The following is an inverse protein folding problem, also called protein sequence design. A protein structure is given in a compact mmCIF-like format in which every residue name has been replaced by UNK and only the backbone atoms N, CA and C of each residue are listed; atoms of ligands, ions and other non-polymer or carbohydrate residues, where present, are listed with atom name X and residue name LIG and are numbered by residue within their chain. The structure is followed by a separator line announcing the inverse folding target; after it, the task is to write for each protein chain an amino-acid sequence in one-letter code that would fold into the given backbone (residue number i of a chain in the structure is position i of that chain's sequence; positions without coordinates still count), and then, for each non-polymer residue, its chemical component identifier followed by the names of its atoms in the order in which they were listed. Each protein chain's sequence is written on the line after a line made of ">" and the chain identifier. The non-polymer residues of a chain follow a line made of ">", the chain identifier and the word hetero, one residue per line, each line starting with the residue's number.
data_IF_052845706293
#
_entry.id   IF_052845706293
#
_cell.length_a   1.000
_cell.length_b   1.000
_cell.length_c   1.000
_cell.angle_alpha   90.00
_cell.angle_beta   90.00
_cell.angle_gamma   90.00
#
_symmetry.space_group_name_H-M   'P 1'
#
loop_
_entity.id
_entity.type
_entity.pdbx_description
1 polymer ?
#
# COMPACT_ATOMS: atom_id res chain seq x y z
N UNK A 1 -24.36 -10.65 15.56
CA UNK A 1 -24.52 -9.51 14.06
C UNK A 1 -23.61 -10.17 13.47
N UNK A 2 -23.61 -10.35 12.12
CA UNK A 2 -22.44 -10.89 11.38
C UNK A 2 -21.81 -9.40 10.93
N UNK A 3 -20.46 -9.36 11.65
CA UNK A 3 -19.95 -8.42 11.56
C UNK A 3 -19.00 -8.04 10.58
N UNK A 4 -19.70 -8.37 9.21
CA UNK A 4 -18.51 -8.04 7.87
C UNK A 4 -18.07 -6.87 7.38
N UNK A 5 -17.21 -6.76 7.34
CA UNK A 5 -16.55 -5.31 7.12
C UNK A 5 -16.75 -5.26 5.71
N UNK A 6 -17.35 -3.92 5.28
CA UNK A 6 -17.35 -3.78 3.65
C UNK A 6 -16.47 -3.55 3.19
N UNK A 7 -16.60 -4.31 1.80
CA UNK A 7 -15.14 -3.88 0.75
C UNK A 7 -14.32 -2.83 0.08
N UNK A 8 -15.15 -1.81 0.59
CA UNK A 8 -14.94 -0.45 0.10
C UNK A 8 -14.16 0.70 0.90
N UNK A 9 -13.39 0.83 0.33
CA UNK A 9 -12.24 2.00 0.85
C UNK A 9 -12.24 2.76 0.05
N UNK A 10 -12.53 4.45 0.72
CA UNK A 10 -12.92 5.21 0.27
C UNK A 10 -11.81 6.88 0.91
N UNK A 11 -12.14 7.82 0.33
CA UNK A 11 -11.55 9.18 0.93
C UNK A 11 -12.77 10.29 1.33
N UNK A 12 -12.21 11.16 2.09
CA UNK A 12 -13.20 12.17 2.32
C UNK A 12 -12.35 13.65 1.74
N UNK A 13 -13.03 14.83 1.40
CA UNK A 13 -12.51 15.80 0.97
C UNK A 13 -11.91 16.85 1.74
N UNK A 14 -11.99 17.23 2.95
CA UNK A 14 -11.98 18.16 4.19
C UNK A 14 -11.64 17.03 5.20
N UNK A 15 -10.91 18.25 6.23
CA UNK A 15 -10.30 17.79 7.12
C UNK A 15 -10.97 17.87 8.56
N UNK A 16 -12.75 17.62 8.02
CA UNK A 16 -14.03 17.15 9.00
C UNK A 16 -14.55 16.95 7.79
N UNK A 17 -15.67 16.23 8.75
CA UNK A 17 -16.41 15.26 8.34
C UNK A 17 -18.00 16.27 8.10
N UNK A 18 -18.22 15.86 6.50
CA UNK A 18 -19.79 17.00 6.10
C UNK A 18 -20.76 15.79 6.40
N UNK A 19 -22.09 16.03 6.01
CA UNK A 19 -23.08 15.22 6.64
C UNK A 19 -23.03 14.12 5.34
N UNK A 20 -22.52 14.44 4.22
CA UNK A 20 -22.34 13.31 3.14
C UNK A 20 -21.09 11.88 3.64
N UNK A 21 -20.11 12.56 4.50
CA UNK A 21 -19.24 11.49 4.67
C UNK A 21 -19.66 10.89 5.49
N UNK A 22 -20.69 11.45 6.85
CA UNK A 22 -20.89 10.70 7.87
C UNK A 22 -21.98 9.79 7.50
N UNK A 23 -22.69 10.31 6.39
CA UNK A 23 -23.71 8.83 5.25
C UNK A 23 -23.02 7.82 4.67
N UNK A 24 -21.91 8.37 4.02
CA UNK A 24 -21.09 7.19 3.35
C UNK A 24 -20.38 5.84 4.09
N UNK A 25 -19.80 7.00 5.89
CA UNK A 25 -19.05 5.93 6.60
C UNK A 25 -20.14 5.18 7.42
N UNK A 26 -21.13 5.70 7.25
CA UNK A 26 -22.48 4.56 7.86
C UNK A 26 -22.94 3.25 6.75
N UNK A 27 -22.12 3.60 5.59
CA UNK A 27 -22.81 2.44 4.89
C UNK A 27 -21.97 1.18 5.05
N UNK A 28 -23.06 0.57 4.64
CA UNK A 28 -22.61 -1.28 4.91
C UNK A 28 -21.35 -1.82 4.29
N UNK A 29 -21.23 -1.37 3.07
CA UNK A 29 -20.58 -1.61 1.86
C UNK A 29 -19.17 -0.77 2.26
N UNK A 30 -18.77 0.38 3.00
CA UNK A 30 -18.22 1.14 3.23
C UNK A 30 -17.24 0.48 4.65
N UNK A 31 -15.87 -0.18 3.74
CA UNK A 31 -14.95 -0.93 5.19
C UNK A 31 -13.70 -0.41 5.91
N UNK A 32 -13.18 0.73 4.77
CA UNK A 32 -12.19 1.68 5.41
C UNK A 32 -12.38 3.23 4.70
N UNK A 33 -11.43 4.09 4.81
CA UNK A 33 -10.94 5.19 5.03
C UNK A 33 -9.49 5.36 4.34
N UNK A 34 -9.26 5.91 3.43
CA UNK A 34 -7.79 6.38 3.48
C UNK A 34 -8.17 8.06 3.40
N UNK A 35 -6.76 8.28 4.32
CA UNK A 35 -6.74 9.77 4.11
C UNK A 35 -5.65 10.08 3.79
N UNK A 36 -5.78 11.53 2.98
CA UNK A 36 -4.47 12.07 2.33
C UNK A 36 -3.65 13.38 2.99
N UNK A 37 -3.11 14.07 2.54
CA UNK A 37 -2.70 15.35 2.82
C UNK A 37 -3.57 16.96 3.06
N UNK A 38 -4.45 16.63 2.29
CA UNK A 38 -5.49 17.24 2.34
C UNK A 38 -6.50 17.43 3.18
N UNK A 39 -6.74 15.57 4.05
CA UNK A 39 -7.25 15.73 5.09
C UNK A 39 -6.57 16.37 6.71
N UNK A 40 -5.09 16.97 6.68
CA UNK A 40 -4.13 17.21 7.79
C UNK A 40 -3.90 18.60 7.68
N UNK A 41 -4.21 19.10 8.93
CA UNK A 41 -3.94 20.25 9.07
C UNK A 41 -2.75 20.49 10.85
N UNK A 42 -3.30 19.46 11.76
CA UNK A 42 -2.36 19.06 12.84
C UNK A 42 -2.54 17.59 13.15
N UNK A 43 -1.39 17.35 14.27
CA UNK A 43 -1.51 16.00 14.52
C UNK A 43 -2.94 16.02 15.42
N UNK A 44 -3.38 17.03 16.24
CA UNK A 44 -4.37 16.97 17.36
C UNK A 44 -5.75 16.93 16.44
N UNK A 45 -6.05 17.40 15.18
CA UNK A 45 -7.07 17.36 14.24
C UNK A 45 -7.46 16.24 13.62
N UNK A 46 -6.48 15.32 13.52
CA UNK A 46 -5.99 14.46 12.51
C UNK A 46 -6.77 13.20 13.53
N UNK A 47 -6.14 13.29 14.75
CA UNK A 47 -6.74 12.37 15.90
C UNK A 47 -7.88 12.99 15.73
N UNK A 48 -8.37 13.37 15.81
CA UNK A 48 -9.87 14.02 16.40
C UNK A 48 -10.97 13.35 15.26
N UNK A 49 -10.46 13.66 14.34
CA UNK A 49 -10.83 13.55 12.75
C UNK A 49 -10.96 11.77 12.71
N UNK A 50 -10.29 10.86 13.09
CA UNK A 50 -10.15 9.69 13.45
C UNK A 50 -11.15 9.06 13.99
N UNK A 51 -11.11 9.64 15.50
CA UNK A 51 -12.07 9.53 16.21
C UNK A 51 -13.62 9.59 16.00
N UNK A 52 -13.58 11.24 15.41
CA UNK A 52 -15.02 10.94 14.47
C UNK A 52 -15.71 9.81 13.52
N UNK A 53 -14.93 9.53 13.17
CA UNK A 53 -14.84 8.42 11.94
C UNK A 53 -15.33 7.10 13.08
N UNK A 54 -14.39 6.75 13.48
CA UNK A 54 -14.54 5.75 14.91
C UNK A 54 -15.79 5.65 15.70
N UNK A 55 -16.17 7.04 15.85
CA UNK A 55 -17.07 7.17 16.70
C UNK A 55 -19.28 6.59 16.17
N UNK A 56 -18.66 6.65 14.49
CA UNK A 56 -19.60 6.74 13.18
C UNK A 56 -19.94 4.94 12.90
N UNK A 57 -18.60 4.68 13.07
CA UNK A 57 -18.74 2.70 12.38
C UNK A 57 -17.26 2.60 13.53
N UNK A 58 -17.30 1.52 14.54
CA UNK A 58 -16.30 1.49 15.43
C UNK A 58 -15.09 0.13 14.15
N UNK A 59 -15.54 -0.50 13.79
CA UNK A 59 -14.83 -1.27 12.96
C UNK A 59 -14.36 -1.02 11.43
N UNK A 60 -14.18 0.45 11.49
CA UNK A 60 -13.82 0.76 9.93
C UNK A 60 -12.46 0.96 9.87
N UNK A 61 -11.90 0.58 9.02
CA UNK A 61 -10.26 0.35 9.09
C UNK A 61 -9.96 1.91 8.11
N UNK A 62 -8.93 2.24 9.18
CA UNK A 62 -8.31 4.03 8.61
C UNK A 62 -6.97 3.87 8.14
N UNK A 63 -6.57 4.07 6.79
CA UNK A 63 -5.26 3.97 6.12
C UNK A 63 -4.84 5.21 5.75
N UNK A 64 -3.91 5.40 5.54
CA UNK A 64 -3.06 6.61 4.73
C UNK A 64 -1.72 6.21 4.32
N UNK A 65 -1.14 6.76 3.18
CA UNK A 65 0.06 6.23 2.01
C UNK A 65 1.83 7.11 3.34
N UNK A 66 2.25 6.46 4.27
CA UNK A 66 3.03 6.91 4.82
C UNK A 66 4.08 6.30 4.39
N UNK A 67 4.87 6.21 3.93
CA UNK A 67 6.04 5.77 3.05
C UNK A 67 7.70 6.00 3.96
N UNK A 68 7.62 7.36 4.14
CA UNK A 68 8.66 8.30 4.19
C UNK A 68 9.20 8.81 2.76
N UNK A 69 10.12 9.88 3.14
CA UNK A 69 10.53 10.87 1.72
C UNK A 69 9.74 11.63 0.96
N UNK A 70 8.87 11.51 -0.02
CA UNK A 70 8.16 12.46 -0.69
C UNK A 70 6.69 11.69 -0.51
N UNK A 71 6.73 10.70 -0.06
CA UNK A 71 5.26 9.80 0.17
C UNK A 71 4.87 9.79 1.72
N UNK A 72 4.77 10.99 2.58
CA UNK A 72 4.65 11.24 3.78
C UNK A 72 3.28 11.77 3.74
N UNK A 73 2.40 11.68 4.14
CA UNK A 73 1.09 12.61 4.53
C UNK A 73 0.86 13.52 5.38
N UNK A 74 1.19 13.05 6.80
CA UNK A 74 1.58 13.82 7.54
C UNK A 74 2.72 14.22 8.28
N UNK A 75 3.09 15.42 8.70
CA UNK A 75 4.11 15.85 8.66
C UNK A 75 4.48 17.18 9.97
N UNK A 76 3.29 17.38 10.17
CA UNK A 76 3.81 18.76 11.12
C UNK A 76 2.61 17.56 12.35
N UNK A 77 4.07 17.61 13.24
CA UNK A 77 3.38 17.15 14.52
C UNK A 77 3.88 15.86 14.83
N UNK A 78 4.18 15.12 13.22
CA UNK A 78 5.04 13.70 13.27
C UNK A 78 6.56 13.65 13.09
N UNK A 79 7.34 12.57 13.15
CA UNK A 79 8.69 12.81 12.25
C UNK A 79 8.60 12.66 10.72
N UNK A 80 9.25 12.65 10.48
CA UNK A 80 9.62 13.41 9.20
C UNK A 80 11.08 12.13 8.49
N UNK A 81 10.27 11.70 8.15
CA UNK A 81 10.93 9.84 7.84
C UNK A 81 12.23 9.93 6.11
N UNK A 82 12.80 9.78 6.28
CA UNK A 82 13.70 9.73 5.01
C UNK A 82 13.23 8.59 4.35
N UNK A 83 13.36 9.02 2.61
CA UNK A 83 13.03 8.13 1.96
C UNK A 83 13.81 6.30 1.86
N UNK A 84 13.28 5.00 1.88
CA UNK A 84 13.87 3.91 2.18
C UNK A 84 15.04 3.88 1.27
N UNK A 85 15.57 4.41 0.44
CA UNK A 85 16.85 4.21 -0.49
C UNK A 85 17.87 5.78 0.41
N UNK A 86 17.43 6.40 0.59
CA UNK A 86 18.17 7.57 1.46
C UNK A 86 18.81 7.03 3.06
N UNK A 87 18.16 5.90 3.40
CA UNK A 87 18.07 5.71 4.93
C UNK A 87 19.45 3.78 4.63
N UNK A 88 18.79 3.43 3.75
CA UNK A 88 19.93 2.45 3.07
C UNK A 88 21.67 3.03 3.28
N UNK A 89 21.70 3.83 1.97
CA UNK A 89 22.82 4.46 1.89
C UNK A 89 23.03 5.41 3.61
N UNK A 90 22.67 5.58 4.47
CA UNK A 90 22.71 6.36 5.40
C UNK A 90 23.56 5.06 6.57
N UNK A 91 22.81 3.69 6.29
CA UNK A 91 23.45 2.35 6.63
C UNK A 91 24.01 2.26 6.26
N UNK A 92 24.63 1.66 4.96
CA UNK A 92 25.86 1.37 4.45
C UNK A 92 27.35 1.76 4.95
N UNK A 93 27.11 3.38 5.19
CA UNK A 93 27.81 4.14 5.96
C UNK A 93 28.28 4.11 7.39
N UNK A 94 26.89 3.56 7.65
CA UNK A 94 27.02 3.40 9.87
C UNK A 94 27.18 2.10 10.05
N UNK A 95 27.71 1.89 10.92
CA UNK A 95 27.13 0.61 12.01
C UNK A 95 25.37 0.56 12.48
N UNK A 96 25.14 1.03 12.32
CA UNK A 96 23.97 1.10 12.95
C UNK A 96 23.08 -0.08 12.02
N UNK A 97 22.78 -0.99 12.09
CA UNK A 97 22.17 -2.17 11.18
C UNK A 97 20.33 -1.99 11.85
N UNK A 98 20.19 -1.58 12.74
CA UNK A 98 18.59 -2.07 13.05
C UNK A 98 17.79 -0.34 13.12
N UNK A 99 17.67 0.27 12.20
CA UNK A 99 17.53 1.59 12.30
C UNK A 99 16.00 1.31 11.20
N UNK A 100 16.57 0.21 10.60
CA UNK A 100 14.82 0.23 9.48
C UNK A 100 13.66 -0.39 10.70
N UNK A 101 14.29 -1.16 11.43
CA UNK A 101 13.21 -1.46 12.63
C UNK A 101 12.97 -0.60 13.01
N UNK A 102 13.79 0.05 14.44
CA UNK A 102 13.06 1.44 14.92
C UNK A 102 12.56 2.59 13.85
N UNK A 103 12.46 2.31 12.44
CA UNK A 103 11.59 3.22 11.51
C UNK A 103 10.44 3.20 11.24
N UNK A 104 10.70 1.74 11.28
CA UNK A 104 9.18 1.74 11.06
C UNK A 104 8.02 1.01 11.83
N UNK A 105 8.74 1.15 13.21
CA UNK A 105 8.17 0.84 14.36
C UNK A 105 7.89 2.18 15.01
N UNK A 106 8.44 3.38 14.60
CA UNK A 106 8.00 4.64 15.08
C UNK A 106 7.16 5.79 14.26
N UNK A 107 6.94 5.34 12.84
CA UNK A 107 5.93 5.31 11.99
C UNK A 107 4.49 4.94 12.56
N UNK A 108 4.61 3.32 12.73
CA UNK A 108 3.55 3.04 13.22
C UNK A 108 3.01 3.41 14.57
N UNK A 109 3.92 3.54 15.02
CA UNK A 109 3.60 4.04 16.79
C UNK A 109 3.35 5.60 16.65
N UNK A 110 3.55 5.99 15.92
CA UNK A 110 2.77 7.40 15.25
C UNK A 110 1.86 7.48 15.14
N UNK A 111 1.40 6.84 14.14
CA UNK A 111 -0.08 7.03 12.99
C UNK A 111 -1.23 6.34 14.11
N UNK A 112 -0.68 4.86 14.96
CA UNK A 112 -1.74 4.22 15.83
C UNK A 112 -2.43 5.12 17.01
N UNK A 113 -1.14 5.92 17.43
CA UNK A 113 -1.35 7.09 18.59
C UNK A 113 -2.13 8.19 18.22
N UNK A 114 -2.50 8.29 16.72
CA UNK A 114 -3.35 9.29 15.78
C UNK A 114 -4.68 8.79 15.44
N UNK A 115 -4.68 7.55 15.89
CA UNK A 115 -5.83 6.25 15.51
C UNK A 115 -5.83 6.07 13.93
N UNK A 116 -4.76 5.94 13.57
CA UNK A 116 -4.49 5.31 12.06
C UNK A 116 -4.31 4.03 12.13
N UNK A 117 -5.81 2.85 11.58
CA UNK A 117 -4.91 1.49 12.15
C UNK A 117 -4.14 1.14 10.86
N UNK A 118 -3.48 1.30 9.65
CA UNK A 118 -2.81 0.70 9.34
C UNK A 118 -2.24 1.75 7.60
N UNK A 119 -0.70 1.83 7.76
CA UNK A 119 -0.28 2.54 6.34
C UNK A 119 0.12 1.59 5.41
N UNK A 120 -0.16 2.35 4.11
CA UNK A 120 -0.04 1.45 2.80
C UNK A 120 1.48 1.79 2.40
N UNK A 121 2.16 0.79 3.49
CA UNK A 121 3.64 0.27 3.54
C UNK A 121 3.85 -0.95 4.52
N UNK A 122 5.27 -1.42 3.78
CA UNK A 122 6.62 -0.81 2.42
C UNK A 122 6.15 -1.11 1.01
N UNK A 123 6.79 0.01 0.75
CA UNK A 123 7.35 -0.20 -1.22
C UNK A 123 8.50 -1.64 -1.03
N UNK A 124 7.94 -2.46 -1.81
CA UNK A 124 8.30 -3.76 -2.52
C UNK A 124 9.03 -3.96 -3.72
N UNK A 125 8.59 -2.55 -4.06
CA UNK A 125 8.89 -3.23 -5.57
C UNK A 125 10.65 -2.66 -5.59
N UNK A 126 11.49 -3.38 -6.69
CA UNK A 126 12.59 -3.01 -6.68
C UNK A 126 13.13 -2.26 -7.79
N UNK A 127 14.22 -1.15 -7.19
CA UNK A 127 14.32 -0.03 -8.77
C UNK A 127 15.01 -0.49 -9.02
N UNK A 128 14.33 -0.34 -10.51
CA UNK A 128 15.33 -0.62 -11.68
C UNK A 128 15.95 0.80 -12.52
N UNK A 129 16.20 2.14 -11.97
CA UNK A 129 16.44 2.62 -11.98
C UNK A 129 15.28 3.73 -13.72
N UNK A 130 14.83 3.13 -14.02
CA UNK A 130 13.69 3.26 -14.71
C UNK A 130 12.27 4.03 -14.13
N UNK A 131 11.95 3.58 -13.12
CA UNK A 131 10.99 4.42 -12.61
C UNK A 131 11.06 5.34 -11.68
N UNK A 132 9.85 6.52 -12.65
CA UNK A 132 10.85 8.07 -11.55
C UNK A 132 9.29 7.85 -10.64
N UNK A 133 7.90 7.04 -10.41
CA UNK A 133 7.13 6.52 -9.71
C UNK A 133 8.15 6.20 -8.58
N UNK A 134 8.36 5.36 -8.39
CA UNK A 134 9.05 4.20 -7.49
C UNK A 134 10.67 4.93 -7.37
N UNK A 135 11.25 4.36 -7.69
CA UNK A 135 13.05 5.79 -7.35
C UNK A 135 13.49 5.68 -5.99
N UNK A 136 13.32 6.14 -5.38
CA UNK A 136 14.24 6.46 -4.15
C UNK A 136 12.69 6.18 -2.99
N UNK A 137 11.69 5.01 -3.63
CA UNK A 137 10.39 4.85 -2.30
C UNK A 137 11.05 3.43 -2.17
N UNK A 138 12.08 2.78 -3.08
CA UNK A 138 12.13 1.34 -3.25
C UNK A 138 13.34 1.25 -1.94
N UNK A 139 13.49 0.20 -1.47
CA UNK A 139 14.56 -0.01 -0.42
C UNK A 139 15.87 -0.41 -1.22
N UNK A 140 16.07 -1.08 -2.15
CA UNK A 140 16.89 -2.00 -2.90
C UNK A 140 16.60 -1.83 -4.39
N UNK A 141 17.86 -1.89 -5.18
CA UNK A 141 17.73 -2.09 -6.81
C UNK A 141 18.36 -3.68 -6.91
N UNK A 142 18.35 -4.77 -5.97
CA UNK A 142 18.42 -5.81 -5.43
C UNK A 142 17.45 -6.59 -4.93
N UNK A 143 16.63 -7.73 -5.46
CA UNK A 143 15.36 -8.13 -4.86
C UNK A 143 15.53 -8.40 -3.61
N UNK A 144 16.92 -9.47 -3.10
CA UNK A 144 16.96 -10.10 -1.87
C UNK A 144 17.58 -9.32 -0.71
N UNK A 145 17.92 -8.04 -0.88
CA UNK A 145 17.92 -6.69 -0.32
C UNK A 145 16.91 -6.08 -0.18
N UNK A 146 15.84 -5.81 -1.29
CA UNK A 146 14.25 -5.46 -0.95
C UNK A 146 13.87 -6.44 0.44
N UNK A 147 13.68 -7.90 -0.17
CA UNK A 147 13.30 -8.79 0.77
C UNK A 147 13.81 -8.43 2.44
N UNK A 148 15.20 -8.38 2.76
CA UNK A 148 16.17 -8.11 3.98
C UNK A 148 15.56 -7.07 4.60
N UNK A 149 15.67 -6.01 3.77
CA UNK A 149 15.69 -4.43 4.75
C UNK A 149 14.22 -4.68 5.04
N UNK A 150 13.55 -4.92 4.02
CA UNK A 150 12.13 -4.69 4.50
C UNK A 150 11.76 -5.99 5.42
N UNK A 151 11.84 -6.59 5.91
CA UNK A 151 11.53 -7.49 6.70
C UNK A 151 11.72 -6.92 8.14
N UNK A 152 12.65 -5.90 8.24
CA UNK A 152 13.38 -5.53 9.47
C UNK A 152 12.38 -4.12 9.85
N UNK A 153 11.79 -3.04 8.62
CA UNK A 153 11.07 -2.35 8.49
C UNK A 153 9.52 -2.93 8.67
N UNK A 154 8.74 -4.29 8.52
CA UNK A 154 7.93 -4.56 8.80
C UNK A 154 7.95 -4.93 10.21
N UNK A 155 9.13 -5.74 10.74
CA UNK A 155 9.07 -6.20 12.02
C UNK A 155 9.44 -4.66 12.90
N UNK A 156 9.23 -4.09 12.33
CA UNK A 156 9.40 -2.86 13.49
C UNK A 156 7.33 -2.29 13.56
N UNK A 157 7.25 -2.25 11.87
CA UNK A 157 5.84 -1.81 12.04
C UNK A 157 4.92 -2.63 13.18
N UNK A 158 5.05 -4.26 12.68
CA UNK A 158 4.38 -5.42 13.47
C UNK A 158 4.42 -5.39 15.27
N UNK A 159 5.42 -4.76 15.57
CA UNK A 159 5.95 -4.81 16.87
C UNK A 159 5.35 -3.88 17.57
N UNK A 160 4.98 -2.19 16.81
CA UNK A 160 4.60 -1.39 17.45
C UNK A 160 3.01 -1.65 17.26
N UNK A 161 2.15 -2.96 16.68
CA UNK A 161 1.18 -3.45 16.31
C UNK A 161 0.40 -2.79 14.73
N UNK A 162 0.56 -2.44 14.00
CA UNK A 162 0.58 -2.24 13.08
C UNK A 162 0.71 -3.31 11.79
N UNK A 163 -0.10 -3.77 11.33
CA UNK A 163 0.10 -4.90 10.00
C UNK A 163 0.26 -3.72 9.10
N UNK A 164 1.52 -4.71 8.24
CA UNK A 164 1.93 -4.04 6.87
C UNK A 164 1.29 -4.41 5.27
N UNK A 165 1.51 -3.28 4.99
CA UNK A 165 0.56 -3.46 3.12
C UNK A 165 1.92 -3.87 2.07
N UNK A 166 2.36 -4.49 1.56
CA UNK A 166 3.50 -4.67 0.21
C UNK A 166 2.65 -4.13 -0.50
N UNK A 167 3.31 -3.24 -1.11
CA UNK A 167 3.16 -2.87 -2.78
C UNK A 167 3.92 -2.57 -3.62
N UNK A 168 3.89 -2.55 -5.06
CA UNK A 168 2.76 -3.17 -6.01
C UNK A 168 2.83 -4.28 -6.48
N UNK A 169 2.05 -4.85 -5.91
CA UNK A 169 1.92 -6.52 -6.63
C UNK A 169 1.78 -6.43 -7.88
N UNK A 170 2.08 -7.02 -8.88
CA UNK A 170 3.68 -8.22 -8.46
C UNK A 170 4.56 -7.40 -8.77
N UNK A 171 4.88 -5.91 -9.22
CA UNK A 171 5.96 -5.09 -9.25
C UNK A 171 6.43 -3.95 -10.02
N UNK A 172 6.69 -2.72 -9.62
CA UNK A 172 6.02 -1.40 -10.31
C UNK A 172 7.63 -0.92 -10.74
N UNK A 173 9.00 -1.56 -10.64
CA UNK A 173 9.54 -0.63 -10.38
C UNK A 173 10.70 -0.32 -11.63
N UNK A 174 10.49 -1.21 -12.89
CA UNK A 174 10.80 -1.72 -14.27
C UNK A 174 10.29 -1.01 -14.78
N UNK A 175 8.65 -0.10 -14.36
CA UNK A 175 7.90 0.63 -15.29
C UNK A 175 8.58 2.09 -15.50
N UNK A 176 8.66 2.57 -16.77
CA UNK A 176 8.98 4.20 -17.08
C UNK A 176 7.38 4.69 -17.02
N UNK A 177 6.32 4.54 -17.15
CA UNK A 177 5.18 5.46 -17.54
C UNK A 177 4.54 5.20 -16.25
N UNK A 178 3.88 6.59 -16.37
CA UNK A 178 3.11 7.06 -14.59
C UNK A 178 1.76 6.50 -14.84
N UNK A 179 1.59 5.51 -14.07
CA UNK A 179 0.14 4.65 -14.19
C UNK A 179 -1.07 5.53 -13.42
N UNK A 180 -0.74 7.07 -12.96
CA UNK A 180 -1.61 8.01 -12.96
C UNK A 180 -1.61 8.80 -14.58
N UNK A 181 -1.07 8.11 -15.17
CA UNK A 181 -1.48 9.41 -16.90
C UNK A 181 -2.09 7.91 -17.85
N UNK A 182 -1.02 6.93 -17.87
CA UNK A 182 -1.46 6.26 -19.00
C UNK A 182 -1.66 4.65 -18.40
N UNK A 183 -1.81 3.72 -19.04
CA UNK A 183 -1.79 2.37 -18.38
C UNK A 183 -0.85 1.91 -18.99
N UNK A 184 0.42 1.37 -18.18
CA UNK A 184 1.63 1.14 -18.02
C UNK A 184 1.53 -0.41 -18.47
N UNK A 185 2.73 -0.57 -19.11
CA UNK A 185 3.06 -2.26 -19.92
C UNK A 185 3.95 -2.39 -19.05
N UNK A 186 4.10 -3.91 -18.74
CA UNK A 186 5.41 -4.67 -18.88
C UNK A 186 5.71 -5.85 -19.28
N UNK A 187 6.34 -5.94 -20.40
CA UNK A 187 6.69 -6.96 -21.46
C UNK A 187 7.71 -8.19 -20.88
N UNK A 188 7.35 -8.13 -19.87
CA UNK A 188 8.48 -9.36 -19.32
C UNK A 188 7.62 -10.96 -19.10
N UNK A 189 8.01 -12.10 -19.05
CA UNK A 189 7.80 -13.05 -18.86
C UNK A 189 7.30 -12.87 -17.72
N UNK A 190 6.35 -14.07 -16.92
CA UNK A 190 6.42 -14.47 -15.81
C UNK A 190 7.73 -15.18 -14.83
N UNK A 191 8.51 -16.23 -15.34
CA UNK A 191 9.77 -16.17 -15.26
C UNK A 191 10.75 -15.21 -15.12
N UNK A 192 11.08 -13.96 -15.60
CA UNK A 192 12.02 -13.06 -15.29
C UNK A 192 10.73 -12.70 -14.11
N UNK A 193 9.60 -12.37 -13.91
CA UNK A 193 8.93 -11.74 -12.69
C UNK A 193 9.25 -12.35 -11.35
N UNK A 194 8.99 -13.55 -11.30
CA UNK A 194 9.31 -14.87 -10.80
C UNK A 194 10.77 -14.62 -9.74
N UNK A 195 11.88 -14.55 -11.01
CA UNK A 195 13.51 -14.36 -10.74
C UNK A 195 13.53 -13.00 -9.96
N UNK A 196 12.86 -11.89 -9.97
CA UNK A 196 13.25 -10.67 -10.18
C UNK A 196 12.30 -9.47 -9.03
N UNK A 197 11.00 -9.38 -9.49
CA UNK A 197 10.30 -8.63 -9.07
C UNK A 197 9.27 -8.85 -7.67
N UNK A 198 9.57 -10.33 -7.99
CA UNK A 198 8.22 -11.34 -7.36
C UNK A 198 8.90 -11.46 -5.79
N UNK A 199 10.18 -12.14 -5.98
CA UNK A 199 11.03 -11.85 -4.78
C UNK A 199 10.64 -11.78 -3.85
N UNK A 200 10.50 -10.57 -3.38
CA UNK A 200 10.27 -9.27 -1.92
C UNK A 200 8.95 -10.27 -1.31
N UNK A 201 7.73 -10.08 -2.48
CA UNK A 201 6.49 -10.76 -2.25
C UNK A 201 6.28 -12.21 -1.93
N UNK A 202 7.30 -13.17 -2.33
CA UNK A 202 7.50 -14.31 -1.81
C UNK A 202 8.47 -14.69 -0.42
N UNK A 203 9.63 -13.85 -0.52
CA UNK A 203 9.93 -13.84 0.59
C UNK A 203 9.35 -13.17 2.18
N UNK A 204 8.19 -12.28 2.14
CA UNK A 204 7.83 -11.80 3.14
C UNK A 204 5.97 -12.25 2.90
N UNK A 205 5.67 -12.84 2.54
CA UNK A 205 4.53 -13.48 2.50
C UNK A 205 3.43 -13.69 3.74
N UNK A 206 4.46 -14.16 4.80
CA UNK A 206 4.07 -14.13 5.94
C UNK A 206 4.43 -13.32 6.99
N UNK A 207 5.44 -12.66 7.07
CA UNK A 207 5.44 -10.70 7.76
C UNK A 207 4.33 -10.06 7.52
N UNK A 208 3.37 -10.40 6.10
CA UNK A 208 2.65 -9.66 5.58
C UNK A 208 0.86 -9.65 5.71
N UNK A 209 0.35 -8.38 6.60
CA UNK A 209 -1.18 -8.49 6.71
C UNK A 209 -2.00 -8.50 5.58
N UNK A 210 -1.36 -7.21 4.26
CA UNK A 210 -1.86 -7.00 3.32
C UNK A 210 -0.90 -6.95 2.21
N UNK A 211 -1.36 -6.92 0.72
CA UNK A 211 -0.83 -6.71 -0.55
C UNK A 211 -1.68 -5.77 -1.42
N UNK A 212 -0.86 -4.47 -1.93
CA UNK A 212 -1.83 -3.60 -3.05
C UNK A 212 -1.26 -4.22 -4.16
N UNK A 213 -2.50 -4.37 -5.04
CA UNK A 213 -2.12 -4.70 -6.68
C UNK A 213 -2.07 -3.50 -7.25
N UNK A 214 -0.79 -3.45 -8.30
CA UNK A 214 -0.48 -2.53 -9.24
C UNK A 214 -1.87 -2.39 -10.43
N UNK A 215 -1.96 -1.49 -11.36
CA UNK A 215 -2.51 -1.27 -12.03
C UNK A 215 -1.49 -1.25 -13.42
N UNK A 216 -1.41 -2.35 -13.69
CA UNK A 216 0.06 -2.38 -14.98
C UNK A 216 -0.49 -4.02 -15.61
N UNK A 217 -0.72 -4.12 -16.81
CA UNK A 217 -0.68 -4.73 -17.64
C UNK A 217 0.86 -5.31 -17.86
N UNK A 218 0.77 -7.08 -17.39
CA UNK A 218 1.79 -7.79 -18.31
C UNK A 218 1.22 -8.74 -19.28
N UNK A 219 1.00 -8.12 -20.77
CA UNK A 219 0.80 -8.59 -21.81
C UNK A 219 1.31 -10.25 -22.20
N UNK A 220 2.47 -10.51 -21.61
CA UNK A 220 3.10 -12.19 -21.97
C UNK A 220 2.48 -12.61 -20.77
N UNK A 221 1.60 -12.24 -19.96
CA UNK A 221 0.94 -12.59 -18.92
C UNK A 221 -0.66 -13.13 -18.96
N UNK A 222 -1.35 -11.58 -18.31
CA UNK A 222 -3.22 -11.99 -19.15
C UNK A 222 -3.15 -10.90 -19.83
N UNK A 223 -4.36 -10.95 -20.25
CA UNK A 223 -4.44 -9.50 -20.93
C UNK A 223 -5.26 -8.76 -19.98
N UNK A 224 -5.43 -8.70 -18.77
CA UNK A 224 -6.08 -7.47 -17.65
C UNK A 224 -4.54 -7.45 -16.88
N UNK A 225 -5.13 -5.51 -16.33
CA UNK A 225 -3.63 -5.09 -15.49
C UNK A 225 -3.93 -6.48 -13.91
N UNK A 226 -3.17 -6.17 -13.30
CA UNK A 226 -2.56 -7.81 -12.18
C UNK A 226 -3.51 -7.14 -11.15
N UNK A 227 -4.31 -5.89 -11.07
CA UNK A 227 -5.57 -5.54 -10.38
C UNK A 227 -6.74 -5.83 -10.46
N UNK A 228 -7.07 -6.82 -11.49
CA UNK A 228 -8.18 -6.84 -12.27
C UNK A 228 -8.18 -8.42 -12.77
N UNK A 229 -7.03 -9.07 -12.86
CA UNK A 229 -6.44 -10.61 -12.84
C UNK A 229 -6.68 -11.22 -12.05
N UNK A 230 -7.47 -12.30 -12.47
CA UNK A 230 -7.77 -13.47 -11.22
C UNK A 230 -6.59 -14.63 -11.24
N UNK A 231 -5.46 -14.04 -12.68
CA UNK A 231 -4.74 -15.01 -12.58
C UNK A 231 -3.50 -14.77 -11.57
N UNK A 232 -3.70 -12.90 -11.55
CA UNK A 232 -2.77 -12.78 -10.76
C UNK A 232 -3.13 -12.79 -9.42
N UNK A 233 -4.01 -12.88 -8.99
CA UNK A 233 -4.61 -12.80 -7.39
C UNK A 233 -4.38 -14.18 -6.90
N UNK A 234 -5.35 -14.63 -7.88
CA UNK A 234 -6.03 -16.31 -7.26
C UNK A 234 -4.31 -17.39 -7.30
N UNK A 235 -3.87 -17.10 -8.61
CA UNK A 235 -3.23 -18.31 -9.41
C UNK A 235 -1.90 -17.72 -8.49
N UNK A 236 -1.01 -16.84 -9.43
CA UNK A 236 -0.47 -16.39 -8.43
C UNK A 236 -0.13 -16.18 -7.14
N UNK A 237 -0.60 -14.77 -6.52
CA UNK A 237 -0.69 -14.63 -5.06
C UNK A 237 -0.98 -15.63 -4.31
N UNK A 238 -2.34 -15.84 -4.57
CA UNK A 238 -2.77 -17.00 -3.32
C UNK A 238 -2.06 -18.37 -3.46
N UNK A 239 -2.06 -18.75 -4.53
CA UNK A 239 -1.90 -20.22 -5.02
C UNK A 239 -0.47 -20.45 -4.80
N UNK A 240 0.05 -19.83 -6.12
CA UNK A 240 1.65 -20.26 -6.01
C UNK A 240 2.58 -19.57 -4.55
N UNK A 241 2.01 -18.26 -4.32
CA UNK A 241 2.90 -17.68 -3.15
C UNK A 241 2.33 -18.39 -1.87
N UNK A 242 1.56 -18.26 -2.04
CA UNK A 242 0.44 -18.77 -0.66
C UNK A 242 0.31 -17.78 0.48
N UNK A 243 0.28 -16.44 -0.42
CA UNK A 243 -0.33 -15.17 0.72
C UNK A 243 -1.75 -15.36 0.99
N UNK A 244 -1.93 -15.54 2.54
CA UNK A 244 -2.99 -15.42 3.21
C UNK A 244 -3.99 -14.22 3.50
N UNK A 245 -2.98 -12.94 3.52
CA UNK A 245 -3.61 -11.85 3.85
C UNK A 245 -4.39 -10.96 3.15
N UNK A 246 -4.97 -9.91 3.80
CA UNK A 246 -5.65 -8.89 2.64
C UNK A 246 -5.22 -8.73 1.61
N UNK A 247 -5.87 -8.47 0.50
CA UNK A 247 -5.79 -8.46 -1.27
C UNK A 247 -6.55 -6.69 -1.07
N UNK A 248 -5.70 -5.55 -1.40
CA UNK A 248 -6.20 -4.69 -1.59
C UNK A 248 -5.74 -4.38 -3.34
N UNK A 249 -6.74 -3.45 -4.06
CA UNK A 249 -6.50 -2.91 -5.73
C UNK A 249 -6.06 -1.36 -5.10
N UNK A 250 -4.83 -1.43 -6.00
CA UNK A 250 -4.50 -0.07 -5.69
C UNK A 250 -6.04 1.05 -6.31
N UNK A 251 -5.91 2.23 -6.31
CA UNK A 251 -6.65 3.72 -6.69
C UNK A 251 -7.47 3.28 -8.25
N UNK A 252 -8.87 2.86 -7.48
CA UNK A 252 -9.71 2.38 -8.74
C UNK A 252 -9.76 3.93 -9.69
N UNK A 253 -9.50 4.98 -9.02
CA UNK A 253 -9.57 6.58 -10.14
C UNK A 253 -8.70 6.71 -10.99
N UNK A 254 -7.53 5.81 -10.56
CA UNK A 254 -5.82 5.80 -11.51
C UNK A 254 -7.00 5.89 -13.22
N UNK A 255 -5.70 6.50 -14.18
CA UNK A 255 -6.20 6.21 -15.36
C UNK A 255 -5.32 4.88 -15.47
N UNK A 256 -4.55 4.33 -15.12
CA UNK A 256 -3.98 3.16 -15.38
C UNK A 256 -5.10 1.70 -15.16
N UNK A 257 -6.06 1.86 -14.45
CA UNK A 257 -7.45 0.87 -14.19
C UNK A 257 -8.03 1.34 -15.53
N UNK A 258 -7.87 2.09 -16.47
CA UNK A 258 -8.51 1.70 -17.74
C UNK A 258 -9.83 2.69 -17.69
N UNK A 259 -10.25 2.41 -19.15
CA UNK A 259 -11.73 3.57 -19.25
C UNK A 259 -12.96 2.66 -18.75
N UNK A 260 -12.96 1.88 -17.92
CA UNK A 260 -14.27 1.57 -17.56
C UNK A 260 -15.18 2.49 -16.30
N UNK A 261 -15.94 2.03 -16.49
CA UNK A 261 -16.73 2.96 -14.84
C UNK A 261 -16.10 2.68 -13.97
N UNK A 262 -16.46 3.18 -12.70
CA UNK A 262 -15.84 2.95 -11.51
C UNK A 262 -16.58 1.92 -11.02
N UNK A 263 -17.98 1.16 -11.29
CA UNK A 263 -18.67 0.73 -10.59
C UNK A 263 -18.20 -0.68 -11.32
N UNK A 264 -18.02 -0.65 -12.63
CA UNK A 264 -17.57 -2.10 -13.09
C UNK A 264 -15.70 -2.19 -12.67
N UNK A 265 -14.91 -0.96 -12.49
CA UNK A 265 -13.75 -1.82 -12.15
C UNK A 265 -13.62 -1.93 -10.93
N UNK A 266 -14.69 -1.65 -9.60
CA UNK A 266 -14.97 -2.33 -8.28
C UNK A 266 -15.19 -3.87 -8.76
N UNK A 267 -16.43 -4.00 -9.66
CA UNK A 267 -16.59 -5.43 -9.84
C UNK A 267 -15.38 -6.45 -10.51
N UNK A 268 -14.54 -5.85 -11.15
CA UNK A 268 -13.33 -6.56 -12.12
C UNK A 268 -12.85 -6.94 -10.67
N UNK A 269 -12.12 -5.82 -9.93
CA UNK A 269 -11.40 -6.26 -8.64
C UNK A 269 -11.51 -6.92 -7.84
N UNK A 270 -13.04 -7.15 -7.20
CA UNK A 270 -13.54 -8.27 -6.29
C UNK A 270 -13.65 -9.57 -7.45
N UNK A 271 -14.17 -9.16 -8.57
CA UNK A 271 -14.17 -11.03 -8.98
C UNK A 271 -12.52 -11.16 -9.33
N UNK A 272 -11.93 -10.83 -9.71
CA UNK A 272 -10.10 -10.68 -9.73
C UNK A 272 -9.61 -12.12 -8.23
N UNK A 273 -10.22 -11.17 -7.25
CA UNK A 273 -10.49 -11.89 -6.15
C UNK A 273 -9.64 -10.94 -4.76
N UNK A 274 -9.72 -9.38 -5.08
CA UNK A 274 -9.48 -8.61 -3.83
C UNK A 274 -10.54 -8.57 -2.47
N UNK A 275 -9.86 -8.27 -1.55
CA UNK A 275 -11.17 -8.16 -0.76
C UNK A 275 -11.46 -7.36 -0.19
#
# INVERSE_FOLDING_TARGET
>A
MNNTCGRLMMDIDGTSLSSVDKDLISNSQVGGLILFERNFSSKDQITDLCSQIKGIKSNILIAVDQEGGRVQRFKDGFTILPSMQSLNDYVAKSSKKEIFKEVGWLMAAELLAAGIDISFAPVLDVDRNTSSIIGNRSFSDVPSNVSRIAKEFISGMNEAGMQATGKHFPGHGGIFEDSHLLQPQDKRSIDELIQHDLVPFIDLKDDLGGVMCAHILFPQVDDLSAGFSSFWIKEILRNRIGFKGVVFSDDLTMKGAGENSYAERVDLSLSAGCD
#
